data_IF_785773707634
#
_entry.id   IF_785773707634
#
_cell.length_a   1.000
_cell.length_b   1.000
_cell.length_c   1.000
_cell.angle_alpha   90.00
_cell.angle_beta   90.00
_cell.angle_gamma   90.00
#
_symmetry.space_group_name_H-M   'P 1'
#
loop_
_entity.id
_entity.type
_entity.pdbx_description
1 polymer ?
#
# COMPACT_ATOMS: atom_id res chain seq x y z
N UNK A 1 -13.93 11.84 -19.00
CA UNK A 1 -13.08 10.70 -19.20
C UNK A 1 -13.59 10.52 -20.95
N UNK A 2 -14.29 10.01 -21.24
CA UNK A 2 -14.34 9.16 -22.84
C UNK A 2 -14.43 10.97 -23.75
N UNK A 3 -14.78 11.48 -23.25
CA UNK A 3 -14.69 12.94 -23.98
C UNK A 3 -13.61 13.74 -24.28
N UNK A 4 -12.61 13.52 -23.79
CA UNK A 4 -11.64 13.91 -23.69
C UNK A 4 -10.68 13.23 -23.71
N UNK A 5 -11.13 11.51 -24.57
CA UNK A 5 -10.07 10.60 -25.05
C UNK A 5 -10.58 11.14 -26.95
N UNK A 6 -9.61 10.30 -27.41
CA UNK A 6 -9.60 10.42 -29.48
C UNK A 6 -10.62 9.31 -29.59
N UNK A 7 -10.51 8.34 -28.61
CA UNK A 7 -10.92 7.11 -28.98
C UNK A 7 -11.48 6.33 -27.90
N UNK A 8 -12.50 5.78 -27.74
CA UNK A 8 -13.39 5.12 -26.01
C UNK A 8 -13.60 3.73 -27.27
N UNK A 9 -12.92 2.24 -26.10
CA UNK A 9 -13.83 1.43 -26.56
C UNK A 9 -14.58 1.07 -24.81
N UNK A 10 -15.82 0.16 -25.96
CA UNK A 10 -16.50 -0.71 -24.44
C UNK A 10 -16.01 -1.66 -24.28
N UNK A 11 -16.21 -2.23 -22.95
CA UNK A 11 -15.14 -3.22 -22.47
C UNK A 11 -16.44 -4.05 -21.54
N UNK A 12 -17.19 -3.72 -21.44
CA UNK A 12 -18.28 -4.68 -20.52
C UNK A 12 -19.20 -4.11 -20.56
N UNK A 13 -19.68 -4.41 -19.41
CA UNK A 13 -21.23 -3.79 -18.56
C UNK A 13 -20.27 -2.78 -17.17
N UNK A 14 -21.34 -2.06 -16.47
CA UNK A 14 -20.98 -1.56 -15.35
C UNK A 14 -20.05 -2.16 -14.49
N UNK A 15 -20.58 -3.59 -13.66
CA UNK A 15 -19.68 -4.01 -12.99
C UNK A 15 -18.66 -4.62 -13.30
N UNK A 16 -17.41 -4.15 -12.00
CA UNK A 16 -16.00 -4.33 -12.61
C UNK A 16 -15.62 -5.47 -12.76
N UNK A 17 -16.32 -6.41 -12.28
CA UNK A 17 -15.90 -8.24 -12.11
C UNK A 17 -15.85 -8.16 -13.98
N UNK A 18 -16.98 -7.57 -14.82
CA UNK A 18 -17.69 -7.84 -15.84
C UNK A 18 -16.87 -6.93 -16.75
N UNK A 19 -15.57 -6.27 -16.30
CA UNK A 19 -15.27 -4.77 -17.20
C UNK A 19 -14.04 -4.51 -17.09
N UNK A 20 -13.68 -3.83 -15.77
CA UNK A 20 -12.83 -3.18 -15.70
C UNK A 20 -11.63 -4.15 -14.95
N UNK A 21 -12.08 -5.33 -14.42
CA UNK A 21 -11.46 -6.39 -13.87
C UNK A 21 -11.01 -7.50 -14.78
N UNK A 22 -11.45 -7.17 -15.47
CA UNK A 22 -10.99 -8.06 -16.86
C UNK A 22 -9.80 -8.17 -17.81
N UNK A 23 -8.36 -8.16 -17.36
CA UNK A 23 -7.41 -7.74 -18.00
C UNK A 23 -7.35 -8.11 -19.52
N UNK A 24 -7.67 -9.19 -19.89
CA UNK A 24 -7.58 -9.33 -21.13
C UNK A 24 -8.59 -8.94 -22.28
N UNK A 25 -9.50 -7.90 -21.77
CA UNK A 25 -10.89 -7.22 -22.48
C UNK A 25 -9.49 -5.87 -22.65
N UNK A 26 -9.11 -5.90 -21.62
CA UNK A 26 -8.37 -4.35 -21.65
C UNK A 26 -7.18 -4.12 -22.91
N UNK A 27 -6.38 -5.55 -22.91
CA UNK A 27 -5.16 -6.00 -23.65
C UNK A 27 -5.69 -5.96 -25.18
N UNK A 28 -6.94 -6.68 -24.98
CA UNK A 28 -7.67 -6.55 -26.54
C UNK A 28 -7.92 -5.07 -27.05
N UNK A 29 -8.48 -4.53 -26.08
CA UNK A 29 -8.90 -3.19 -26.76
C UNK A 29 -7.83 -2.85 -27.09
N UNK A 30 -6.78 -2.44 -25.91
CA UNK A 30 -5.59 -1.67 -26.80
C UNK A 30 -4.70 -2.18 -28.04
N UNK A 31 -4.36 -3.69 -28.42
CA UNK A 31 -4.25 -3.86 -29.61
C UNK A 31 -5.47 -3.48 -30.74
N UNK A 32 -6.75 -3.07 -30.43
CA UNK A 32 -7.65 -3.46 -31.37
C UNK A 32 -7.46 -1.59 -31.99
N UNK A 33 -6.92 -0.61 -30.67
CA UNK A 33 -6.69 0.74 -31.50
C UNK A 33 -5.36 1.19 -31.28
N UNK A 34 -4.50 0.09 -31.70
CA UNK A 34 -3.03 0.47 -31.81
C UNK A 34 -2.33 1.04 -30.36
N UNK A 35 -2.65 0.65 -29.50
CA UNK A 35 -2.31 1.75 -28.31
C UNK A 35 -0.66 0.89 -28.04
N UNK A 36 -0.32 1.53 -27.72
CA UNK A 36 1.38 1.23 -27.42
C UNK A 36 1.62 0.88 -26.08
N UNK A 37 0.67 1.50 -25.06
CA UNK A 37 1.23 1.70 -23.75
C UNK A 37 -0.43 1.79 -22.58
N UNK A 38 -0.31 0.86 -21.99
CA UNK A 38 -1.96 1.17 -20.87
C UNK A 38 -0.96 1.96 -19.63
N UNK A 39 -1.57 2.63 -19.12
CA UNK A 39 -1.58 3.70 -17.98
C UNK A 39 -2.88 3.09 -17.08
N UNK A 40 -2.80 2.24 -15.62
CA UNK A 40 -3.85 1.64 -15.39
C UNK A 40 -4.46 2.51 -14.32
N UNK A 41 -4.58 3.85 -14.19
CA UNK A 41 -4.57 4.85 -13.54
C UNK A 41 -4.51 4.73 -12.40
N UNK A 42 -5.87 4.39 -11.21
CA UNK A 42 -5.24 3.73 -9.85
C UNK A 42 -6.52 3.25 -9.02
N UNK A 43 -6.59 2.20 -8.79
CA UNK A 43 -7.68 1.24 -8.16
C UNK A 43 -7.52 0.07 -9.38
N UNK A 44 -8.92 -0.57 -9.27
CA UNK A 44 -8.95 -1.73 -9.72
C UNK A 44 -7.74 -2.87 -10.37
N UNK A 45 -6.57 -2.40 -11.07
CA UNK A 45 -5.90 -3.60 -11.76
C UNK A 45 -4.53 -2.73 -11.55
N UNK A 46 -4.59 -1.96 -10.88
CA UNK A 46 -3.22 -0.65 -10.77
C UNK A 46 -2.28 -1.20 -9.68
N UNK A 47 -2.73 -2.09 -9.04
CA UNK A 47 -2.11 -2.79 -8.37
C UNK A 47 -1.77 -4.75 -8.43
N UNK A 48 -2.06 -4.82 -9.65
CA UNK A 48 -2.17 -6.09 -10.04
C UNK A 48 -1.20 -6.43 -10.71
N UNK A 49 -0.10 -7.19 -10.24
CA UNK A 49 1.49 -7.69 -10.68
C UNK A 49 0.67 -8.64 -12.13
N UNK A 50 -0.26 -9.73 -11.74
CA UNK A 50 -0.45 -10.61 -12.63
C UNK A 50 -1.01 -9.48 -14.21
N UNK A 51 -1.32 -8.63 -13.76
CA UNK A 51 -1.74 -7.96 -15.32
C UNK A 51 -0.58 -6.91 -15.53
N UNK A 52 0.06 -6.86 -15.01
CA UNK A 52 1.44 -6.02 -14.92
C UNK A 52 2.09 -6.63 -16.32
N UNK A 53 2.09 -8.26 -15.97
CA UNK A 53 2.89 -8.65 -16.60
C UNK A 53 2.96 -8.79 -18.10
N UNK A 54 0.97 -9.35 -17.68
CA UNK A 54 0.08 -9.80 -19.26
C UNK A 54 0.17 -8.60 -20.09
N UNK A 55 0.37 -7.94 -19.80
CA UNK A 55 0.39 -6.00 -20.17
C UNK A 55 1.71 -6.42 -21.17
N UNK A 56 3.02 -6.37 -20.31
CA UNK A 56 4.79 -6.85 -20.72
C UNK A 56 4.60 -7.88 -22.13
N UNK A 57 4.02 -8.87 -21.27
CA UNK A 57 4.25 -10.10 -22.87
C UNK A 57 3.24 -9.91 -23.65
N UNK A 58 2.26 -9.25 -24.11
CA UNK A 58 1.43 -8.31 -24.93
C UNK A 58 2.14 -7.62 -25.79
N UNK A 59 3.36 -7.16 -25.36
CA UNK A 59 4.35 -6.34 -25.86
C UNK A 59 3.96 -4.74 -25.98
N UNK A 60 3.00 -4.81 -24.49
CA UNK A 60 2.93 -2.98 -24.69
C UNK A 60 3.55 -2.59 -23.52
N UNK A 61 3.86 -1.59 -23.40
CA UNK A 61 4.08 -0.41 -21.94
C UNK A 61 3.45 -0.01 -21.02
N UNK A 62 3.66 -0.90 -19.61
CA UNK A 62 3.18 -0.76 -18.78
C UNK A 62 3.22 0.51 -18.18
N UNK A 63 2.51 1.60 -17.91
CA UNK A 63 2.79 2.70 -17.19
C UNK A 63 2.59 2.64 -15.94
N UNK A 64 3.42 1.91 -15.33
CA UNK A 64 2.99 1.66 -13.22
C UNK A 64 4.64 1.18 -13.18
N UNK A 65 4.53 0.98 -11.58
CA UNK A 65 5.96 0.18 -11.52
C UNK A 65 5.74 -1.49 -11.97
N UNK A 66 6.87 -2.03 -11.93
CA UNK A 66 7.18 -3.35 -12.42
C UNK A 66 6.15 -4.20 -11.46
N UNK A 67 6.06 -5.64 -12.14
CA UNK A 67 5.38 -6.42 -11.38
C UNK A 67 6.11 -7.14 -9.94
N UNK A 68 7.45 -7.73 -10.42
CA UNK A 68 7.80 -7.87 -9.12
C UNK A 68 7.93 -6.87 -7.90
N UNK A 69 7.62 -5.21 -8.19
CA UNK A 69 7.77 -4.11 -7.66
C UNK A 69 6.12 -3.89 -6.63
N UNK A 70 4.88 -4.42 -7.83
CA UNK A 70 3.88 -4.63 -7.17
C UNK A 70 3.70 -5.53 -5.68
N UNK A 71 4.50 -6.90 -6.30
CA UNK A 71 4.38 -7.99 -5.82
C UNK A 71 5.33 -7.72 -4.71
N UNK A 72 6.36 -7.15 -4.33
CA UNK A 72 7.20 -7.09 -2.93
C UNK A 72 6.24 -5.55 -1.74
N UNK A 73 5.70 -4.69 -2.88
CA UNK A 73 4.97 -3.89 -2.12
C UNK A 73 3.31 -4.17 -1.48
N UNK A 74 2.73 -5.27 -2.00
CA UNK A 74 1.60 -6.18 -1.97
C UNK A 74 1.23 -6.53 -0.40
N UNK A 75 2.11 -7.11 -0.28
CA UNK A 75 2.12 -7.63 1.05
C UNK A 75 3.16 -6.76 2.53
N UNK A 76 2.10 -6.10 3.15
CA UNK A 76 2.64 -5.27 4.25
C UNK A 76 3.90 -5.57 5.10
N UNK A 77 3.86 -6.67 5.32
CA UNK A 77 4.57 -7.36 6.31
C UNK A 77 6.04 -7.43 5.17
N UNK A 78 5.78 -8.26 4.21
CA UNK A 78 7.29 -8.12 3.17
C UNK A 78 7.97 -6.56 3.17
N UNK A 79 7.06 -6.10 2.27
CA UNK A 79 7.01 -4.44 2.43
C UNK A 79 7.95 -4.10 3.59
N UNK A 80 7.19 -3.83 4.71
CA UNK A 80 7.74 -3.39 6.07
C UNK A 80 9.29 -4.22 5.94
N UNK A 81 9.68 -5.22 6.02
CA UNK A 81 11.21 -5.69 6.12
C UNK A 81 11.51 -5.77 4.71
N UNK A 82 11.25 -5.42 3.77
CA UNK A 82 12.20 -4.99 2.65
C UNK A 82 13.03 -3.62 3.32
N UNK A 83 11.84 -2.32 3.44
CA UNK A 83 12.16 -1.18 3.53
C UNK A 83 13.37 -0.93 4.90
N UNK A 84 13.08 -1.68 6.39
CA UNK A 84 13.77 -1.99 7.23
C UNK A 84 15.47 -2.66 6.85
N UNK A 85 14.95 -3.81 5.76
CA UNK A 85 16.53 -4.15 5.39
C UNK A 85 17.39 -2.96 4.67
N UNK A 86 16.24 -2.45 3.68
CA UNK A 86 16.85 -1.14 3.21
C UNK A 86 17.51 0.04 4.12
N UNK A 87 17.52 0.37 5.55
CA UNK A 87 17.38 0.95 6.70
C UNK A 87 16.44 2.65 6.37
N UNK A 88 15.83 2.13 5.77
CA UNK A 88 14.41 3.08 5.95
C UNK A 88 14.23 2.96 6.96
N UNK A 89 13.41 3.94 7.51
CA UNK A 89 12.86 3.99 9.58
C UNK A 89 11.24 3.42 8.73
N UNK A 90 10.98 2.38 9.87
CA UNK A 90 9.50 1.60 9.76
C UNK A 90 8.85 1.85 11.06
N UNK A 91 7.32 2.00 11.09
CA UNK A 91 6.73 2.26 12.76
C UNK A 91 7.21 0.88 13.36
N UNK A 92 7.90 0.31 14.68
CA UNK A 92 8.06 -0.31 14.93
C UNK A 92 6.96 -1.29 15.56
N UNK A 93 7.33 -2.50 15.30
CA UNK A 93 5.83 -3.53 15.52
C UNK A 93 6.43 -4.87 15.25
N UNK A 94 5.68 -5.92 15.51
CA UNK A 94 5.82 -7.23 15.35
C UNK A 94 5.29 -7.64 14.33
N UNK A 95 5.45 -8.76 13.20
CA UNK A 95 5.15 -9.00 12.17
C UNK A 95 5.90 -10.88 11.93
N UNK A 96 5.92 -11.22 13.22
CA UNK A 96 6.71 -12.54 12.65
C UNK A 96 5.33 -13.68 13.07
N UNK A 97 5.46 -14.97 12.48
CA UNK A 97 5.21 -16.50 12.55
C UNK A 97 4.35 -16.45 13.80
N UNK A 98 5.12 -16.29 14.77
CA UNK A 98 4.71 -17.07 16.37
C UNK A 98 3.00 -15.95 16.71
N UNK A 99 2.37 -16.82 16.95
CA UNK A 99 0.72 -16.28 16.79
C UNK A 99 0.32 -16.44 18.72
N UNK A 100 1.10 -17.11 19.04
CA UNK A 100 0.92 -17.26 20.78
C UNK A 100 0.55 -15.96 21.56
N UNK A 101 -0.84 -15.64 22.18
CA UNK A 101 -1.17 -14.52 22.53
C UNK A 101 -0.37 -13.91 24.07
N UNK A 102 -0.03 -15.08 24.70
CA UNK A 102 0.81 -14.42 25.78
C UNK A 102 2.70 -13.76 25.26
N UNK A 103 2.92 -14.40 23.99
CA UNK A 103 4.08 -13.82 23.05
C UNK A 103 3.61 -12.64 22.26
N UNK A 104 2.76 -12.60 21.92
CA UNK A 104 2.15 -11.22 21.59
C UNK A 104 1.95 -10.07 22.52
N UNK A 105 1.26 -10.24 23.77
CA UNK A 105 1.19 -9.77 24.69
C UNK A 105 2.48 -8.78 25.37
N UNK A 106 3.55 -9.89 25.53
CA UNK A 106 5.20 -9.10 25.40
C UNK A 106 5.50 -8.62 24.52
N UNK A 107 5.25 -9.07 23.54
CA UNK A 107 5.58 -8.07 22.01
C UNK A 107 4.79 -6.70 22.05
N UNK A 108 3.78 -6.58 22.17
CA UNK A 108 2.93 -5.35 23.04
C UNK A 108 3.65 -4.62 23.58
N UNK A 109 4.47 -5.22 24.84
CA UNK A 109 4.98 -4.61 25.80
C UNK A 109 5.85 -4.18 25.55
N UNK A 110 7.37 -4.79 24.43
CA UNK A 110 8.30 -4.21 24.01
C UNK A 110 8.29 -2.78 23.18
N UNK A 111 7.07 -2.96 22.43
CA UNK A 111 6.74 -2.06 21.38
C UNK A 111 6.12 -1.10 21.94
N UNK A 112 5.78 -0.50 23.17
CA UNK A 112 5.20 -0.19 24.50
C UNK A 112 3.94 0.44 23.60
N UNK A 113 2.79 0.67 24.86
CA UNK A 113 1.30 1.41 23.96
C UNK A 113 1.63 2.53 24.11
N UNK A 114 0.61 3.00 23.41
CA UNK A 114 -0.87 2.55 22.90
C UNK A 114 -0.09 1.56 21.29
N UNK A 115 -0.54 0.51 21.29
CA UNK A 115 -0.14 -0.23 20.26
C UNK A 115 -1.78 -0.69 19.05
N UNK A 116 -1.41 -0.98 17.97
CA UNK A 116 -2.17 -1.79 17.26
C UNK A 116 -2.13 -2.96 16.08
N UNK A 117 -3.55 -3.89 17.06
CA UNK A 117 -3.06 -4.86 16.36
C UNK A 117 -4.08 -4.80 15.02
N UNK A 118 -3.52 -5.41 13.88
CA UNK A 118 -4.10 -5.38 12.91
C UNK A 118 -3.76 -7.10 12.05
N UNK A 119 -5.14 -7.34 11.49
CA UNK A 119 -5.31 -8.53 10.48
C UNK A 119 -4.10 -8.31 9.30
N UNK A 120 -3.21 -9.70 9.03
CA UNK A 120 -2.53 -9.18 7.93
C UNK A 120 -3.85 -9.61 6.66
N UNK A 121 -4.41 -10.25 7.09
CA UNK A 121 -5.16 -10.13 5.61
C UNK A 121 -6.50 -9.09 5.21
N UNK A 122 -6.02 -8.35 6.27
CA UNK A 122 -7.42 -6.92 6.33
C UNK A 122 -6.98 -5.91 5.58
N UNK A 123 -7.93 -5.21 5.58
CA UNK A 123 -8.12 -3.94 4.34
C UNK A 123 -9.16 -3.35 4.82
N UNK A 124 -9.17 -1.80 4.83
CA UNK A 124 -10.41 -1.06 4.24
C UNK A 124 -11.04 -0.72 6.40
N UNK A 125 -9.77 -0.62 7.31
CA UNK A 125 -10.29 -0.81 8.57
C UNK A 125 -10.92 -1.74 9.70
N UNK A 126 -11.09 -2.89 8.54
CA UNK A 126 -11.62 -4.09 9.27
C UNK A 126 -10.55 -5.32 9.75
N UNK A 127 -11.22 -5.68 11.04
CA UNK A 127 -9.42 -6.28 11.72
C UNK A 127 -8.76 -5.25 12.41
N UNK A 128 -8.95 -4.64 12.48
CA UNK A 128 -7.91 -3.64 13.63
C UNK A 128 -8.82 -3.05 14.91
N UNK A 129 -7.67 -3.16 16.11
CA UNK A 129 -8.06 -2.60 17.13
C UNK A 129 -6.93 -1.92 17.65
N UNK A 130 -7.33 -1.26 18.62
CA UNK A 130 -6.45 0.02 19.11
C UNK A 130 -6.16 -0.29 20.62
N UNK A 131 -5.12 -0.42 21.14
CA UNK A 131 -5.10 -0.87 22.81
C UNK A 131 -4.27 -0.02 23.35
N UNK A 132 -4.73 0.77 24.34
CA UNK A 132 -4.38 1.44 24.67
C UNK A 132 -3.12 1.21 26.25
N UNK A 133 -3.42 -0.09 26.96
CA UNK A 133 -3.10 -0.01 28.18
C UNK A 133 -2.81 -1.99 27.76
N UNK A 134 -1.96 -2.42 28.72
CA UNK A 134 -1.96 -3.67 28.88
C UNK A 134 -2.83 -4.86 28.98
N UNK A 135 -3.35 -4.58 29.57
CA UNK A 135 -4.52 -5.11 30.35
C UNK A 135 -5.97 -5.35 29.45
N UNK A 136 -6.10 -4.67 28.53
CA UNK A 136 -7.02 -4.54 27.01
C UNK A 136 -6.31 -5.28 26.41
N UNK A 137 -4.97 -5.92 26.22
CA UNK A 137 -4.41 -6.17 25.08
C UNK A 137 -5.18 -7.75 24.48
N UNK A 138 -5.26 -8.74 25.61
CA UNK A 138 -5.61 -10.02 25.27
C UNK A 138 -7.23 -10.41 24.55
N UNK A 139 -7.88 -9.77 25.13
CA UNK A 139 -9.64 -9.60 24.91
C UNK A 139 -9.70 -9.02 23.53
N UNK A 140 -8.66 -7.61 23.17
CA UNK A 140 -8.77 -6.82 21.51
C UNK A 140 -7.93 -8.00 20.38
N UNK A 141 -6.98 -8.59 21.06
CA UNK A 141 -6.89 -9.73 20.33
C UNK A 141 -7.40 -10.76 19.55
N UNK A 142 -8.04 -11.45 20.96
CA UNK A 142 -9.32 -12.29 20.46
C UNK A 142 -10.57 -11.84 19.72
N UNK A 143 -10.56 -10.39 19.99
CA UNK A 143 -11.72 -9.69 19.15
C UNK A 143 -11.33 -9.35 17.72
N UNK A 144 -10.06 -9.32 17.81
CA UNK A 144 -9.68 -9.22 16.32
C UNK A 144 -8.88 -10.09 15.48
N UNK A 145 -8.98 -11.22 15.85
CA UNK A 145 -8.23 -12.41 15.22
C UNK A 145 -9.53 -13.12 14.80
N UNK A 146 -10.92 -13.30 15.73
CA UNK A 146 -12.40 -13.59 15.41
C UNK A 146 -12.91 -13.14 14.16
N UNK A 147 -12.51 -11.64 13.76
CA UNK A 147 -13.32 -10.82 12.73
C UNK A 147 -12.22 -11.12 11.34
N UNK A 148 -10.96 -11.07 11.82
CA UNK A 148 -10.13 -11.29 10.54
C UNK A 148 -10.35 -13.39 10.15
N UNK A 149 -10.36 -13.87 11.20
CA UNK A 149 -10.98 -15.34 10.95
C UNK A 149 -12.15 -15.27 9.71
N UNK A 150 -13.07 -14.32 10.52
CA UNK A 150 -14.49 -14.42 9.92
C UNK A 150 -14.69 -13.94 8.32
N UNK A 151 -13.94 -12.46 8.73
CA UNK A 151 -13.73 -11.85 7.52
C UNK A 151 -13.25 -12.37 5.95
N UNK A 152 -11.83 -12.71 6.15
CA UNK A 152 -10.56 -12.78 5.44
C UNK A 152 -10.58 -14.23 5.29
N UNK A 153 -10.97 -15.45 6.25
CA UNK A 153 -10.29 -16.67 6.22
C UNK A 153 -9.08 -16.96 7.10
N UNK A 154 -8.60 -15.89 7.61
CA UNK A 154 -6.82 -16.14 8.35
C UNK A 154 -7.12 -15.02 9.43
N UNK A 155 -6.83 -15.25 10.62
CA UNK A 155 -6.61 -14.60 12.02
C UNK A 155 -5.52 -14.18 12.87
N UNK A 156 -4.15 -14.55 11.50
CA UNK A 156 -2.85 -14.09 11.59
C UNK A 156 -2.91 -12.38 11.95
N UNK A 157 -2.35 -12.30 12.62
CA UNK A 157 -2.27 -10.38 13.02
C UNK A 157 -0.84 -10.33 13.15
N UNK A 158 -0.48 -9.28 13.16
CA UNK A 158 0.20 -8.14 13.21
C UNK A 158 -0.03 -6.94 14.24
N UNK A 159 1.40 -6.94 15.23
CA UNK A 159 0.93 -5.28 15.89
C UNK A 159 1.77 -4.55 15.69
N UNK A 160 1.37 -2.97 15.73
CA UNK A 160 2.41 -1.74 15.53
C UNK A 160 2.06 -0.72 16.62
N UNK A 161 2.99 0.06 16.60
CA UNK A 161 2.75 1.27 17.62
C UNK A 161 1.84 2.20 17.34
N UNK A 162 1.31 2.16 17.92
CA UNK A 162 0.17 3.63 17.26
C UNK A 162 0.89 4.68 17.36
N UNK A 163 1.14 5.89 16.72
CA UNK A 163 1.28 7.13 17.00
C UNK A 163 -0.10 7.99 17.10
N UNK A 164 0.34 8.78 17.92
CA UNK A 164 -1.28 9.54 18.64
C UNK A 164 -1.17 10.91 17.53
N UNK A 165 -0.18 11.43 17.33
CA UNK A 165 -0.22 12.20 16.33
C UNK A 165 0.75 12.79 15.22
N UNK A 166 0.32 11.41 14.47
CA UNK A 166 1.09 11.40 13.49
C UNK A 166 1.32 12.64 12.02
N UNK A 167 2.40 12.89 11.47
CA UNK A 167 1.87 13.73 10.06
C UNK A 167 2.06 12.54 9.36
N UNK A 168 1.42 12.95 7.76
CA UNK A 168 1.35 11.83 6.77
C UNK A 168 2.12 12.55 5.77
N UNK A 169 3.25 12.11 5.08
CA UNK A 169 3.69 13.09 4.98
C UNK A 169 4.25 11.97 3.13
N UNK A 170 4.68 12.05 2.15
CA UNK A 170 4.43 11.22 1.04
C UNK A 170 5.65 11.66 0.26
N UNK A 171 6.50 11.18 -0.23
CA UNK A 171 7.48 11.13 -1.33
C UNK A 171 7.01 10.72 -2.95
N UNK A 172 7.23 11.24 -3.38
CA UNK A 172 6.94 10.89 -4.79
C UNK A 172 8.46 10.35 -5.61
N UNK A 173 8.39 9.10 -5.85
CA UNK A 173 9.42 8.17 -6.70
C UNK A 173 8.91 8.13 -8.09
N UNK A 174 9.57 7.97 -8.95
CA UNK A 174 10.07 7.50 -10.55
C UNK A 174 11.50 6.37 -10.56
N UNK A 175 10.54 5.01 -11.19
CA UNK A 175 12.11 4.84 -11.78
C UNK A 175 11.80 4.53 -13.03
N UNK A 176 12.73 4.28 -13.94
CA UNK A 176 12.45 3.99 -14.85
C UNK A 176 13.09 2.66 -15.58
N UNK A 177 12.88 2.24 -16.77
CA UNK A 177 13.58 0.69 -17.14
C UNK A 177 15.24 0.59 -17.31
N UNK A 178 16.20 1.99 -17.27
CA UNK A 178 17.26 1.45 -17.39
C UNK A 178 17.96 1.52 -15.87
N UNK A 179 17.21 1.71 -15.12
CA UNK A 179 17.75 1.62 -13.79
C UNK A 179 17.80 3.20 -13.02
N UNK A 180 17.46 4.43 -13.84
CA UNK A 180 17.46 5.52 -13.21
C UNK A 180 16.18 5.89 -12.08
N UNK A 181 16.42 6.43 -10.61
CA UNK A 181 15.07 6.13 -10.21
C UNK A 181 15.70 7.90 -9.65
N UNK A 182 14.42 8.87 -9.43
CA UNK A 182 14.43 10.21 -9.39
C UNK A 182 13.54 10.15 -8.04
N UNK A 183 13.14 11.28 -7.30
CA UNK A 183 12.02 12.29 -6.52
C UNK A 183 11.60 13.14 -6.88
N UNK A 184 10.37 13.47 -6.47
CA UNK A 184 9.31 14.47 -7.31
C UNK A 184 9.10 15.64 -5.99
N UNK A 185 10.04 15.20 -5.06
CA UNK A 185 10.00 15.83 -3.45
C UNK A 185 8.67 15.46 -2.27
N UNK A 186 8.60 15.94 -1.61
CA UNK A 186 7.53 15.78 -0.84
C UNK A 186 5.56 16.29 -0.43
N UNK A 187 5.15 15.82 -0.12
CA UNK A 187 3.59 16.33 0.30
C UNK A 187 3.29 15.84 1.85
N UNK A 188 2.74 17.04 2.74
CA UNK A 188 2.22 17.10 3.67
C UNK A 188 0.49 16.32 3.09
N UNK A 189 -0.28 15.16 3.35
CA UNK A 189 -1.47 14.87 2.85
C UNK A 189 -2.41 14.78 4.84
N UNK A 190 -1.72 15.42 5.82
CA UNK A 190 -2.30 15.40 6.88
C UNK A 190 -3.66 16.03 7.29
N UNK A 191 -3.83 16.58 6.25
CA UNK A 191 -5.52 17.11 6.46
C UNK A 191 -6.36 16.34 5.72
N UNK A 192 -6.67 14.85 6.59
CA UNK A 192 -7.22 13.69 5.61
C UNK A 192 -8.82 13.49 6.67
N UNK A 193 -9.63 12.98 5.92
CA UNK A 193 -10.59 11.89 6.84
C UNK A 193 -10.28 10.57 6.42
N UNK A 194 -10.97 9.53 7.10
CA UNK A 194 -10.66 8.24 7.05
C UNK A 194 -11.22 8.16 5.26
N UNK A 195 -9.66 6.78 5.17
CA UNK A 195 -9.78 6.82 3.48
C UNK A 195 -10.05 7.78 2.29
N UNK A 196 -10.04 9.13 3.00
CA UNK A 196 -9.37 10.24 2.07
C UNK A 196 -8.66 11.28 2.51
N UNK A 197 -7.54 11.54 1.70
CA UNK A 197 -6.65 12.71 1.49
C UNK A 197 -7.91 14.20 0.80
N UNK A 198 -7.81 14.84 1.65
CA UNK A 198 -8.40 16.48 1.44
C UNK A 198 -7.56 17.54 0.92
N UNK A 199 -6.83 17.41 1.63
CA UNK A 199 -5.64 18.75 1.01
C UNK A 199 -4.33 18.41 1.08
N UNK A 200 -3.79 18.16 -0.19
CA UNK A 200 -2.27 18.12 -0.26
C UNK A 200 -1.51 19.51 0.06
N UNK A 201 -0.48 19.45 0.45
CA UNK A 201 0.87 20.70 0.51
C UNK A 201 1.75 20.32 0.27
N UNK A 202 2.16 21.11 -0.71
CA UNK A 202 3.54 21.33 -1.26
C UNK A 202 4.38 22.17 -1.60
N UNK A 203 5.80 22.26 -0.71
CA UNK A 203 6.08 21.26 0.15
C UNK A 203 5.58 21.49 1.01
N UNK A 204 5.72 20.05 2.07
CA UNK A 204 5.47 19.94 3.28
C UNK A 204 5.97 21.33 4.31
N UNK A 205 4.79 21.77 5.40
CA UNK A 205 5.09 22.56 5.72
C UNK A 205 5.52 22.20 6.94
N UNK A 206 6.78 22.93 7.45
CA UNK A 206 7.83 23.23 8.95
C UNK A 206 8.97 21.66 8.64
N UNK A 207 8.74 20.95 7.54
CA UNK A 207 9.79 20.09 7.78
C UNK A 207 11.34 20.76 7.08
N UNK A 208 12.22 21.02 8.12
CA UNK A 208 13.06 21.61 8.20
C UNK A 208 13.85 21.04 6.75
N UNK A 209 14.83 22.25 6.35
CA UNK A 209 15.93 21.97 5.26
C UNK A 209 16.49 20.22 4.63
N UNK A 210 16.46 20.17 6.40
CA UNK A 210 17.44 18.54 5.90
C UNK A 210 16.68 17.11 5.88
N UNK A 211 14.96 17.58 6.64
CA UNK A 211 14.37 16.21 6.66
C UNK A 211 13.94 15.58 5.74
N UNK A 212 13.35 16.81 3.96
CA UNK A 212 12.65 15.65 3.06
C UNK A 212 14.08 15.28 2.08
N UNK A 213 15.56 15.88 2.78
CA UNK A 213 16.53 14.99 1.44
C UNK A 213 16.63 13.80 2.20
N UNK A 214 16.67 14.11 3.25
CA UNK A 214 17.03 12.48 4.08
C UNK A 214 15.73 11.31 3.93
N UNK A 215 14.47 11.57 3.55
CA UNK A 215 13.31 10.84 3.52
C UNK A 215 13.82 10.28 2.11
N UNK A 216 14.00 11.60 1.46
CA UNK A 216 13.81 11.06 -0.33
C UNK A 216 15.20 10.09 -0.83
N UNK A 217 16.45 10.77 0.10
CA UNK A 217 17.55 9.52 -0.24
C UNK A 217 17.47 8.28 0.28
N UNK A 218 16.53 8.13 1.29
CA UNK A 218 16.33 6.74 1.56
C UNK A 218 15.36 5.68 0.56
N UNK A 219 14.37 7.15 -0.23
CA UNK A 219 13.57 6.33 -1.12
C UNK A 219 14.30 5.89 -2.36
N UNK A 220 16.05 6.61 -2.90
CA UNK A 220 16.29 6.64 -4.18
C UNK A 220 17.60 5.90 -3.84
N UNK A 221 17.99 5.42 -2.80
CA UNK A 221 19.08 4.84 -2.50
C UNK A 221 19.60 3.59 -2.78
N UNK A 222 18.52 2.36 -3.39
CA UNK A 222 18.70 1.36 -3.79
C UNK A 222 17.37 1.02 -4.72
#
# INVERSE_FOLDING_TARGET
HVREADEAVHIGPSPARESYLIGDKIIAAAKATGAEAIHPGYGFLSENAEFAQADADAGLVWVGPKPSSITAMGLKDAAKKLMADAGVPVTPGYMGENQDPDFLAEQAGQIGYPVLIKAVAGGGGKGMRKVDAAPDFLDALASCQREAAASFGNDHVLIEKYILTPRHIEVQVFGDSHGNVVHLFERDCSLQRPHQKVIEEAPAPALGETRPIAASSFCVAR
#
